data_IF_807597372764
#
_entry.id   IF_807597372764
#
_cell.length_a   1.000
_cell.length_b   1.000
_cell.length_c   1.000
_cell.angle_alpha   90.00
_cell.angle_beta   90.00
_cell.angle_gamma   90.00
#
_symmetry.space_group_name_H-M   'P 1'
#
loop_
_entity.id
_entity.type
_entity.pdbx_description
1 polymer ?
#
# COMPACT_ATOMS: atom_id res chain seq x y z
N UNK A 1 -9.44 -14.33 -4.68
CA UNK A 1 -8.17 -14.24 -4.40
C UNK A 1 -7.24 -12.98 -5.32
N UNK A 2 -7.43 -11.97 -4.33
CA UNK A 2 -6.34 -11.11 -5.18
C UNK A 2 -5.12 -11.55 -5.88
N UNK A 3 -4.30 -11.10 -6.46
CA UNK A 3 -3.15 -11.16 -7.65
C UNK A 3 -2.23 -10.51 -6.93
N UNK A 4 -0.52 -10.56 -6.85
CA UNK A 4 -0.14 -10.13 -6.48
C UNK A 4 0.40 -8.44 -6.49
N UNK A 5 0.02 -8.69 -8.35
CA UNK A 5 -0.10 -7.32 -9.06
C UNK A 5 -1.03 -6.60 -8.11
N UNK A 6 -2.22 -7.23 -7.90
CA UNK A 6 -3.56 -6.05 -7.54
C UNK A 6 -3.23 -5.71 -6.29
N UNK A 7 -2.72 -6.59 -5.08
CA UNK A 7 -2.24 -6.49 -4.21
C UNK A 7 -1.40 -4.92 -3.71
N UNK A 8 -0.18 -5.33 -4.53
CA UNK A 8 1.26 -4.35 -4.48
C UNK A 8 0.12 -2.74 -4.97
N UNK A 9 -1.14 -2.60 -6.16
CA UNK A 9 -1.10 -1.37 -6.62
C UNK A 9 -2.71 -0.80 -6.12
N UNK A 10 -2.74 -1.88 -5.05
CA UNK A 10 -3.53 -1.08 -4.20
C UNK A 10 -3.08 -0.62 -2.82
N UNK A 11 -1.75 -1.85 -2.17
CA UNK A 11 -1.15 -0.87 -1.40
C UNK A 11 -0.41 0.08 -1.41
N UNK A 12 0.39 0.52 -2.87
CA UNK A 12 0.82 1.58 -3.03
C UNK A 12 -0.08 2.65 -2.96
N UNK A 13 -1.74 2.71 -3.56
CA UNK A 13 -2.64 3.73 -3.35
C UNK A 13 -2.74 4.23 -1.79
N UNK A 14 -2.40 3.12 -0.96
CA UNK A 14 -3.04 3.07 0.29
C UNK A 14 -1.38 4.14 0.83
N UNK A 15 -0.52 3.80 0.78
CA UNK A 15 0.80 4.19 1.05
C UNK A 15 1.13 5.29 0.60
N UNK A 16 0.69 5.50 -0.88
CA UNK A 16 0.94 7.24 -1.34
C UNK A 16 -0.53 8.07 -1.47
N UNK A 17 -1.47 7.62 -0.93
CA UNK A 17 -2.98 8.05 -0.61
C UNK A 17 -3.00 9.95 -1.05
N UNK A 18 -2.41 10.43 -0.43
CA UNK A 18 -2.29 12.05 -0.85
C UNK A 18 -1.53 12.32 -1.70
N UNK A 19 -0.36 12.25 -1.70
CA UNK A 19 0.57 12.32 -3.40
C UNK A 19 -0.13 12.01 -4.80
N UNK A 20 -0.48 10.72 -4.39
CA UNK A 20 -2.06 10.44 -5.85
C UNK A 20 -2.69 11.30 -5.69
N UNK A 21 -3.36 11.97 -4.91
CA UNK A 21 -4.82 12.93 -4.82
C UNK A 21 -4.44 14.53 -5.23
N UNK A 22 -2.88 14.85 -4.93
CA UNK A 22 -2.51 15.62 -5.19
C UNK A 22 -1.75 15.83 -6.19
N UNK A 23 -1.79 14.55 -7.11
CA UNK A 23 -0.34 14.35 -8.20
C UNK A 23 0.42 14.45 -8.50
N UNK A 24 0.74 14.25 -7.35
CA UNK A 24 2.57 14.54 -7.03
C UNK A 24 3.23 13.47 -7.30
N UNK A 25 2.80 12.28 -7.28
CA UNK A 25 3.00 10.79 -7.67
C UNK A 25 2.57 10.14 -8.65
N UNK A 26 3.71 9.56 -9.75
CA UNK A 26 2.80 8.34 -10.59
C UNK A 26 3.24 7.23 -10.44
N UNK A 27 2.31 6.26 -10.16
CA UNK A 27 2.40 5.01 -10.00
C UNK A 27 1.85 4.22 -11.24
N UNK A 28 2.80 2.77 -11.71
CA UNK A 28 2.77 1.78 -12.44
C UNK A 28 3.26 0.56 -11.92
N UNK A 29 2.46 -0.83 -12.60
CA UNK A 29 3.07 -2.00 -12.48
C UNK A 29 4.37 -2.08 -13.15
N UNK A 30 5.19 -2.97 -13.09
CA UNK A 30 6.25 -3.37 -13.65
C UNK A 30 6.25 -4.99 -13.51
N UNK A 31 6.26 -5.38 -14.90
CA UNK A 31 5.95 -7.10 -14.80
C UNK A 31 7.81 -7.33 -15.14
N UNK A 32 8.92 -6.21 -15.57
CA UNK A 32 10.24 -6.82 -15.07
C UNK A 32 11.14 -7.12 -13.72
N UNK A 33 9.94 -5.86 -13.13
CA UNK A 33 10.98 -5.78 -11.75
C UNK A 33 9.68 -6.43 -10.97
N UNK A 34 8.21 -6.92 -11.14
CA UNK A 34 7.31 -7.29 -9.71
C UNK A 34 7.40 -6.64 -8.97
N UNK A 35 6.97 -5.27 -9.46
CA UNK A 35 6.66 -3.86 -8.52
C UNK A 35 6.06 -3.11 -8.88
N UNK A 36 5.87 -1.94 -8.55
CA UNK A 36 5.17 -0.52 -8.67
C UNK A 36 6.38 0.41 -8.97
N UNK A 37 6.37 1.06 -10.15
CA UNK A 37 7.49 1.85 -10.36
C UNK A 37 6.85 3.31 -10.03
N UNK A 38 7.81 4.12 -9.29
CA UNK A 38 7.07 5.34 -8.87
C UNK A 38 7.89 6.21 -9.27
N UNK A 39 7.18 7.06 -9.41
CA UNK A 39 8.19 9.12 -9.86
C UNK A 39 7.48 10.06 -9.00
N UNK A 40 8.38 10.33 -8.25
CA UNK A 40 7.54 11.67 -7.34
C UNK A 40 7.84 13.08 -7.69
N UNK A 41 7.64 14.24 -7.57
CA UNK A 41 7.28 15.20 -7.77
C UNK A 41 9.37 15.49 -7.19
N UNK A 42 9.63 15.50 -6.11
CA UNK A 42 11.29 15.51 -5.54
C UNK A 42 11.77 14.64 -6.03
N UNK A 43 11.52 13.61 -7.23
CA UNK A 43 12.58 13.04 -7.73
C UNK A 43 13.36 13.25 -8.60
N UNK A 44 12.05 14.74 -9.59
CA UNK A 44 12.40 15.70 -10.96
C UNK A 44 13.14 16.36 -10.42
N UNK A 45 15.09 15.68 -10.32
CA UNK A 45 15.63 16.91 -10.03
C UNK A 45 15.83 17.47 -11.60
N UNK A 46 15.72 18.98 -11.54
CA UNK A 46 15.29 19.79 -12.48
C UNK A 46 16.74 20.27 -13.46
N UNK A 47 17.29 18.90 -14.11
CA UNK A 47 18.34 18.52 -14.75
C UNK A 47 18.17 17.81 -16.06
N UNK A 48 16.78 17.16 -15.69
CA UNK A 48 15.93 16.33 -17.10
C UNK A 48 16.45 14.78 -16.57
N UNK A 49 16.65 14.44 -15.76
CA UNK A 49 16.44 12.85 -15.50
C UNK A 49 15.94 12.16 -14.46
N UNK A 50 14.56 12.34 -14.86
CA UNK A 50 13.40 11.75 -14.27
C UNK A 50 13.83 10.40 -13.76
N UNK A 51 13.79 9.24 -12.74
CA UNK A 51 14.15 8.27 -12.25
C UNK A 51 13.10 7.92 -11.51
N UNK A 52 12.44 6.34 -12.16
CA UNK A 52 11.64 5.59 -11.70
C UNK A 52 12.17 4.82 -10.71
N UNK A 53 11.72 4.76 -9.34
CA UNK A 53 12.45 3.72 -8.05
C UNK A 53 10.94 2.73 -8.31
N UNK A 54 11.91 1.82 -8.00
CA UNK A 54 10.72 0.27 -7.81
C UNK A 54 10.42 0.16 -6.46
N UNK A 55 9.35 -0.08 -6.10
CA UNK A 55 8.81 -0.62 -4.70
C UNK A 55 8.05 -1.90 -4.83
N UNK A 56 8.82 -2.62 -3.78
CA UNK A 56 7.96 -3.70 -3.78
C UNK A 56 7.92 -4.44 -2.20
N UNK A 57 7.38 -4.24 -1.35
CA UNK A 57 6.95 -4.47 0.05
C UNK A 57 6.53 -6.03 0.21
N UNK A 58 6.34 -7.18 -1.23
CA UNK A 58 6.19 -8.39 -0.95
C UNK A 58 7.84 -8.95 -0.62
N UNK A 59 9.33 -8.01 -1.07
CA UNK A 59 9.56 -8.99 -1.36
C UNK A 59 11.27 -8.26 -0.60
N UNK A 60 10.93 -6.99 -0.90
CA UNK A 60 12.15 -6.00 0.22
C UNK A 60 11.13 -5.97 1.51
N UNK A 61 11.83 -6.24 2.40
CA UNK A 61 11.44 -6.06 3.96
C UNK A 61 11.16 -4.07 4.38
N UNK A 62 12.41 -3.59 3.82
CA UNK A 62 12.59 -2.06 3.96
C UNK A 62 11.73 -1.15 3.69
N UNK A 63 10.69 -1.84 2.38
CA UNK A 63 9.71 -1.26 1.85
C UNK A 63 8.43 -1.61 2.72
N UNK A 64 8.39 -2.88 3.30
CA UNK A 64 7.30 -3.72 3.99
C UNK A 64 7.48 -2.65 5.42
N UNK A 65 8.83 -2.57 5.47
CA UNK A 65 8.14 -1.75 6.88
C UNK A 65 8.39 -0.46 7.22
N UNK A 66 8.47 0.30 5.65
CA UNK A 66 7.98 1.44 5.86
C UNK A 66 6.29 1.79 5.46
N UNK A 67 5.88 0.83 5.06
CA UNK A 67 4.71 0.52 4.79
C UNK A 67 3.29 0.51 5.80
N UNK A 68 4.36 -0.48 7.10
CA UNK A 68 3.59 -0.80 7.80
C UNK A 68 3.81 0.64 9.50
N UNK A 69 5.13 1.40 8.93
CA UNK A 69 4.93 2.89 9.73
C UNK A 69 4.35 3.77 9.20
N UNK A 70 4.01 4.03 7.82
CA UNK A 70 3.46 4.74 7.02
C UNK A 70 2.09 4.65 7.80
N UNK A 71 1.38 3.61 7.25
CA UNK A 71 0.20 3.16 7.74
C UNK A 71 -0.61 2.65 8.69
N UNK A 72 0.49 3.24 10.46
CA UNK A 72 0.27 2.50 11.37
C UNK A 72 -0.32 1.05 11.77
N UNK A 73 0.56 0.21 10.59
CA UNK A 73 0.03 -0.91 11.10
C UNK A 73 1.21 -1.84 12.01
N UNK A 74 0.51 -2.74 13.01
CA UNK A 74 0.97 -4.02 13.40
C UNK A 74 1.03 -5.51 12.67
N UNK A 75 1.91 -6.42 12.98
CA UNK A 75 1.99 -7.65 12.87
C UNK A 75 1.76 -8.06 13.99
N UNK A 76 1.08 -9.41 14.05
CA UNK A 76 0.73 -10.18 15.08
C UNK A 76 1.47 -11.54 14.53
N UNK A 77 2.13 -12.55 15.66
CA UNK A 77 1.66 -14.33 15.14
C UNK A 77 0.28 -14.46 15.19
N UNK A 78 -0.07 -15.52 14.90
CA UNK A 78 -0.78 -16.39 15.15
C UNK A 78 -1.26 -17.47 15.50
N UNK A 79 -2.23 -17.73 17.02
CA UNK A 79 -2.35 -19.08 16.79
C UNK A 79 -2.64 -20.03 15.85
N UNK A 80 -1.97 -21.27 15.84
CA UNK A 80 -1.66 -22.23 14.79
C UNK A 80 -0.52 -21.73 13.88
N UNK A 81 -0.08 -20.54 13.80
CA UNK A 81 1.26 -20.38 13.18
C UNK A 81 0.88 -19.30 11.80
N UNK A 82 1.50 -18.73 11.11
CA UNK A 82 1.06 -17.39 10.03
C UNK A 82 1.01 -16.07 10.91
N UNK A 83 0.46 -14.79 10.53
CA UNK A 83 0.88 -13.63 10.81
C UNK A 83 -0.55 -12.88 10.13
N UNK A 84 -1.01 -12.35 11.49
CA UNK A 84 -2.27 -11.29 10.96
C UNK A 84 -1.40 -9.59 10.90
N UNK A 85 -1.77 -8.96 10.14
CA UNK A 85 -1.61 -7.44 9.54
C UNK A 85 -2.93 -6.84 10.36
N UNK A 86 -2.63 -6.17 11.88
CA UNK A 86 -3.55 -5.43 12.65
C UNK A 86 -3.34 -3.85 12.39
N UNK A 87 -4.24 -3.07 13.18
CA UNK A 87 -4.95 -1.64 12.83
C UNK A 87 -5.38 -1.24 14.66
N UNK A 88 -5.50 -0.05 14.99
CA UNK A 88 -5.92 0.15 16.10
C UNK A 88 -7.21 1.29 15.55
N UNK A 89 -7.84 1.04 15.65
CA UNK A 89 -9.81 2.08 15.65
C UNK A 89 -10.25 2.09 16.59
N UNK A 90 -10.51 3.21 16.73
CA UNK A 90 -11.07 4.02 18.33
C UNK A 90 -10.75 2.92 19.70
N UNK A 91 -9.95 2.79 19.67
CA UNK A 91 -8.93 2.18 20.79
C UNK A 91 -9.25 0.64 20.94
N UNK A 92 -9.66 -0.40 19.50
CA UNK A 92 -10.19 -1.77 19.33
C UNK A 92 -8.88 -2.18 18.51
N UNK A 93 -8.19 -2.91 18.60
CA UNK A 93 -7.62 -3.64 17.13
C UNK A 93 -8.44 -4.29 16.20
N UNK A 94 -7.91 -3.85 14.83
CA UNK A 94 -9.05 -4.45 14.18
C UNK A 94 -8.00 -5.29 12.98
N UNK A 95 -8.27 -6.61 12.80
CA UNK A 95 -7.42 -7.40 11.94
C UNK A 95 -7.86 -6.78 10.44
N UNK A 96 -7.24 -6.93 9.75
CA UNK A 96 -7.40 -6.01 8.32
C UNK A 96 -7.15 -7.60 7.18
N UNK A 97 -5.91 -8.67 7.75
CA UNK A 97 -5.53 -9.10 7.10
C UNK A 97 -5.04 -10.74 7.85
N UNK A 98 -4.66 -12.06 7.22
CA UNK A 98 -4.07 -12.71 7.45
C UNK A 98 -3.17 -13.14 6.69
N UNK A 99 -1.92 -13.75 6.63
CA UNK A 99 -1.07 -14.93 5.82
C UNK A 99 0.32 -15.31 6.25
N UNK A 100 0.13 -16.83 6.16
CA UNK A 100 1.55 -17.26 6.62
C UNK A 100 2.66 -16.12 6.21
N UNK A 101 2.89 -15.64 5.55
CA UNK A 101 4.36 -14.63 5.06
C UNK A 101 3.81 -13.33 5.34
N UNK A 102 4.64 -13.06 6.12
CA UNK A 102 4.45 -11.89 7.16
C UNK A 102 4.27 -10.40 6.40
N UNK A 103 5.33 -10.41 4.93
CA UNK A 103 5.28 -9.48 4.68
C UNK A 103 3.68 -9.37 3.35
N UNK A 104 3.46 -10.48 3.44
CA UNK A 104 2.36 -10.38 2.60
C UNK A 104 1.08 -10.39 3.65
N UNK A 105 0.87 -10.70 4.55
CA UNK A 105 -0.20 -10.15 5.61
C UNK A 105 -0.30 -8.98 6.08
N UNK A 106 0.79 -7.96 5.75
CA UNK A 106 1.39 -6.66 5.81
C UNK A 106 0.84 -5.97 4.46
N UNK A 107 0.54 -6.29 3.46
CA UNK A 107 0.53 -6.00 1.86
C UNK A 107 -0.88 -6.01 1.86
N UNK A 108 -1.28 -6.93 2.34
CA UNK A 108 -2.88 -7.58 2.18
C UNK A 108 -3.83 -6.59 3.13
N UNK A 109 -3.27 -6.08 4.02
CA UNK A 109 -3.86 -5.11 5.33
C UNK A 109 -3.91 -3.98 3.99
N UNK A 110 -2.92 -3.12 3.67
CA UNK A 110 -2.11 -2.11 3.40
C UNK A 110 -3.48 -2.06 1.84
N UNK A 111 -3.58 -3.07 1.07
CA UNK A 111 -4.51 -3.27 0.07
C UNK A 111 -5.99 -3.13 0.21
N UNK A 112 -6.53 -3.56 1.75
CA UNK A 112 -7.90 -3.23 2.23
C UNK A 112 -7.47 -1.86 2.57
N UNK A 113 -7.25 -1.13 3.15
CA UNK A 113 -6.93 0.32 3.30
C UNK A 113 -7.13 1.15 1.88
N UNK A 114 -6.25 0.55 1.18
CA UNK A 114 -6.32 1.16 -0.14
C UNK A 114 -7.75 0.76 -1.17
N UNK A 115 -8.22 -0.38 -1.00
CA UNK A 115 -9.73 -0.13 -1.53
C UNK A 115 -10.96 0.39 -1.01
N UNK A 116 -10.61 0.77 0.04
CA UNK A 116 -11.44 1.51 1.08
C UNK A 116 -11.48 3.10 0.67
N UNK A 117 -10.28 3.22 0.58
CA UNK A 117 -10.15 4.68 0.18
C UNK A 117 -10.88 5.16 -1.37
N UNK A 118 -10.48 4.43 -2.29
CA UNK A 118 -11.20 4.02 -3.50
C UNK A 118 -12.94 3.88 -3.50
N UNK A 119 -13.43 3.40 -2.85
CA UNK A 119 -14.84 3.14 -2.49
C UNK A 119 -15.89 4.59 -2.33
N UNK A 120 -14.62 5.17 -1.40
CA UNK A 120 -15.92 6.68 -0.49
C UNK A 120 -15.74 7.75 -1.55
N UNK A 121 -15.13 7.59 -2.54
CA UNK A 121 -15.11 9.16 -3.71
C UNK A 121 -16.68 8.94 -4.46
N UNK A 122 -17.35 7.91 -4.74
CA UNK A 122 -18.41 7.60 -5.39
C UNK A 122 -19.53 8.29 -4.90
N UNK A 123 -19.93 8.91 -3.68
CA UNK A 123 -21.25 9.21 -3.02
C UNK A 123 -21.08 11.55 -2.97
N UNK A 124 -20.22 11.92 -3.88
CA UNK A 124 -20.60 13.37 -3.81
C UNK A 124 -21.67 13.58 -4.75
N UNK A 125 -22.69 13.84 -4.08
CA UNK A 125 -23.56 14.56 -4.68
C UNK A 125 -24.50 14.96 -5.78
N UNK A 126 -25.55 14.24 -6.25
CA UNK A 126 -26.74 15.09 -7.09
C UNK A 126 -27.50 15.45 -6.37
N UNK A 127 -27.71 16.40 -5.80
CA UNK A 127 -29.26 17.30 -5.08
C UNK A 127 -29.00 18.14 -5.58
N UNK A 128 -29.06 18.86 -6.50
CA UNK A 128 -30.07 20.04 -7.12
C UNK A 128 -31.00 20.14 -7.94
#
# INVERSE_FOLDING_TARGET
MRTDRELLELAARANWAQEVADDEISLRYCEINDGILYLHADNQDHNGHDREFVWNPLTDDGDNRRLQVKLGLGLVPLEGGGWGCITWDHGEEVTLATDFDPNRAIVRGAAEIGAQAHSDHKDGGANA
#
